data_IF_647557403703
#
_entry.id   IF_647557403703
#
_cell.length_a   1.000
_cell.length_b   1.000
_cell.length_c   1.000
_cell.angle_alpha   90.00
_cell.angle_beta   90.00
_cell.angle_gamma   90.00
#
_symmetry.space_group_name_H-M   'P 1'
#
loop_
_entity.id
_entity.type
_entity.pdbx_description
1 polymer ?
#
# COMPACT_ATOMS: atom_id res chain seq x y z
N UNK A 1 -3.62 -18.74 0.00
CA UNK A 1 -2.66 -17.65 -0.75
C UNK A 1 -1.82 -18.79 -1.92
N UNK A 2 -1.97 -18.75 -3.41
CA UNK A 2 -1.45 -19.57 -4.25
C UNK A 2 -0.25 -18.89 -4.93
N UNK A 3 0.70 -19.31 -4.70
CA UNK A 3 1.75 -18.58 -5.91
C UNK A 3 1.99 -19.27 -6.99
N UNK A 4 1.59 -18.77 -7.93
CA UNK A 4 2.03 -19.28 -9.31
C UNK A 4 3.54 -19.30 -9.32
N UNK A 5 4.48 -21.02 -9.68
CA UNK A 5 5.05 -20.87 -10.78
C UNK A 5 5.04 -21.38 -11.88
N UNK A 6 5.46 -21.08 -13.15
CA UNK A 6 5.33 -21.13 -14.61
C UNK A 6 5.62 -22.92 -14.37
N UNK A 7 4.43 -23.24 -14.85
CA UNK A 7 4.50 -24.80 -15.32
C UNK A 7 4.42 -25.97 -13.86
N UNK A 8 2.86 -25.91 -14.22
CA UNK A 8 2.17 -26.29 -13.79
C UNK A 8 1.65 -27.14 -12.23
N UNK A 9 2.09 -26.87 -11.23
CA UNK A 9 1.48 -26.69 -9.82
C UNK A 9 1.77 -25.39 -9.21
N UNK A 10 0.57 -25.06 -8.28
CA UNK A 10 0.52 -23.87 -7.29
C UNK A 10 1.13 -24.38 -6.46
N UNK A 11 2.16 -23.56 -5.98
CA UNK A 11 2.67 -23.96 -4.83
C UNK A 11 1.95 -23.23 -3.57
N UNK A 12 1.46 -23.63 -2.30
CA UNK A 12 1.14 -23.42 -0.93
C UNK A 12 1.83 -22.74 -0.52
N UNK A 13 1.56 -21.37 0.10
CA UNK A 13 2.14 -20.86 1.14
C UNK A 13 1.96 -21.98 2.47
N UNK A 14 3.18 -22.77 2.62
CA UNK A 14 3.25 -23.51 4.12
C UNK A 14 3.75 -22.97 5.10
N UNK A 15 3.71 -23.98 6.60
CA UNK A 15 4.55 -23.19 7.55
C UNK A 15 5.41 -23.56 7.51
N UNK A 16 6.51 -24.53 6.22
CA UNK A 16 8.00 -24.86 6.56
C UNK A 16 8.21 -23.29 5.33
N UNK A 17 7.32 -22.51 4.83
CA UNK A 17 8.03 -21.31 3.80
C UNK A 17 8.09 -20.51 4.96
N UNK A 18 7.89 -19.84 5.82
CA UNK A 18 8.33 -18.97 7.26
C UNK A 18 8.77 -19.74 8.44
N UNK A 19 8.52 -20.95 8.81
CA UNK A 19 9.19 -21.58 10.19
C UNK A 19 10.34 -22.83 9.84
N UNK A 20 11.14 -22.63 10.35
CA UNK A 20 12.01 -23.97 10.36
C UNK A 20 11.80 -24.96 11.57
N UNK A 21 11.26 -25.96 11.42
CA UNK A 21 10.75 -27.41 12.13
C UNK A 21 11.84 -27.84 12.70
N UNK A 22 12.99 -27.87 12.76
CA UNK A 22 14.29 -28.14 12.63
C UNK A 22 15.13 -27.36 13.78
N UNK A 23 14.24 -26.09 13.99
CA UNK A 23 14.45 -24.60 14.92
C UNK A 23 15.44 -23.87 14.51
N UNK A 24 15.56 -22.73 14.88
CA UNK A 24 16.45 -21.41 14.56
C UNK A 24 16.49 -20.49 15.58
N UNK A 25 17.47 -19.14 15.56
CA UNK A 25 17.64 -18.90 16.73
C UNK A 25 16.86 -17.21 16.65
N UNK A 26 15.65 -17.62 15.55
CA UNK A 26 14.80 -16.18 16.16
C UNK A 26 13.23 -17.22 16.71
N UNK A 27 12.57 -15.80 16.90
CA UNK A 27 11.54 -15.54 17.94
C UNK A 27 10.00 -16.82 16.75
N UNK A 28 9.51 -17.79 17.92
CA UNK A 28 8.68 -18.85 16.81
C UNK A 28 9.01 -19.53 15.44
N UNK A 29 10.95 -20.08 15.74
CA UNK A 29 11.31 -20.70 14.82
C UNK A 29 11.35 -19.85 13.57
N UNK A 30 10.89 -18.88 13.43
CA UNK A 30 11.12 -17.91 11.73
C UNK A 30 12.77 -18.71 11.66
N UNK A 31 12.34 -18.48 10.04
CA UNK A 31 13.64 -18.45 8.70
C UNK A 31 14.16 -17.70 9.07
N UNK A 32 13.76 -16.43 8.91
CA UNK A 32 14.42 -14.93 8.68
C UNK A 32 13.48 -13.82 10.10
N UNK A 33 14.55 -12.98 10.17
CA UNK A 33 14.07 -12.21 11.12
C UNK A 33 12.76 -10.98 10.73
N UNK A 34 12.03 -10.86 11.41
CA UNK A 34 10.26 -9.87 11.23
C UNK A 34 10.80 -8.22 11.21
N UNK A 35 11.80 -7.93 12.41
CA UNK A 35 12.18 -6.77 12.51
C UNK A 35 13.06 -6.47 11.58
N UNK A 36 13.80 -6.51 10.86
CA UNK A 36 14.61 -5.72 9.54
C UNK A 36 13.75 -4.73 8.64
N UNK A 37 14.68 -4.00 8.36
CA UNK A 37 13.55 -2.81 6.98
C UNK A 37 14.49 -3.15 5.74
N UNK A 38 14.83 -4.28 5.28
CA UNK A 38 15.46 -4.38 4.61
C UNK A 38 14.95 -5.85 3.49
N UNK A 39 15.58 -6.68 2.52
CA UNK A 39 15.19 -7.58 2.30
C UNK A 39 15.59 -8.72 2.93
N UNK A 40 16.18 -8.82 4.17
CA UNK A 40 16.47 -9.78 4.91
C UNK A 40 14.98 -10.07 5.97
N UNK A 41 14.61 -8.99 5.50
CA UNK A 41 13.24 -9.74 6.24
C UNK A 41 11.97 -10.45 5.95
N UNK A 42 11.39 -11.39 5.95
CA UNK A 42 10.98 -12.68 6.20
C UNK A 42 9.92 -12.27 5.07
N UNK A 43 8.93 -11.27 5.50
CA UNK A 43 7.73 -10.78 4.68
C UNK A 43 8.46 -10.13 3.58
N UNK A 44 9.16 -9.34 3.57
CA UNK A 44 9.65 -8.12 2.87
C UNK A 44 10.44 -8.75 1.29
N UNK A 45 10.96 -10.00 2.06
CA UNK A 45 11.76 -11.09 1.11
C UNK A 45 10.93 -11.13 0.05
N UNK A 46 9.17 -11.47 -0.13
CA UNK A 46 8.45 -11.92 -0.82
C UNK A 46 7.18 -10.58 -1.43
N UNK A 47 7.39 -9.76 -0.53
CA UNK A 47 6.86 -8.39 -0.87
C UNK A 47 7.59 -7.14 -1.07
N UNK A 48 8.16 -7.47 -2.24
CA UNK A 48 9.08 -6.03 -2.82
C UNK A 48 9.47 -6.01 -4.26
N UNK A 49 8.84 -6.98 -5.05
CA UNK A 49 8.67 -6.88 -6.03
C UNK A 49 8.22 -5.67 -7.23
N UNK A 50 8.69 -5.35 -8.23
CA UNK A 50 8.88 -4.43 -8.92
C UNK A 50 8.05 -3.04 -8.22
N UNK A 51 8.96 -2.84 -7.38
CA UNK A 51 8.27 -1.47 -6.21
C UNK A 51 8.79 -0.25 -7.21
N UNK A 52 9.87 -0.13 -8.40
CA UNK A 52 9.76 0.98 -9.05
C UNK A 52 9.70 0.84 -10.50
N UNK A 53 9.41 1.83 -11.20
CA UNK A 53 9.75 0.96 -12.48
C UNK A 53 10.76 1.44 -13.14
N UNK A 54 10.97 0.13 -14.35
CA UNK A 54 12.37 -0.16 -14.65
C UNK A 54 11.87 -0.27 -16.32
N UNK A 55 12.94 -0.09 -17.13
CA UNK A 55 12.97 0.31 -18.58
C UNK A 55 13.48 -1.01 -19.09
N UNK A 56 14.20 -2.12 -18.17
CA UNK A 56 14.09 -3.23 -18.97
C UNK A 56 12.67 -4.11 -18.34
N UNK A 57 11.55 -4.02 -17.72
CA UNK A 57 11.00 -4.83 -17.08
C UNK A 57 9.69 -3.84 -17.44
N UNK A 58 9.13 -4.42 -18.34
CA UNK A 58 7.67 -3.32 -18.73
C UNK A 58 6.78 -3.69 -17.65
N UNK A 59 6.87 -4.93 -16.97
CA UNK A 59 5.53 -5.17 -15.75
C UNK A 59 5.74 -4.04 -15.09
N UNK A 60 4.06 -3.58 -14.56
CA UNK A 60 4.05 -2.69 -13.44
C UNK A 60 4.36 -3.18 -12.20
N UNK A 61 3.61 -2.30 -10.64
CA UNK A 61 4.07 -2.96 -10.04
C UNK A 61 3.49 -4.06 -9.38
N UNK A 62 4.39 -4.79 -8.57
CA UNK A 62 4.13 -6.27 -8.03
C UNK A 62 4.72 -6.66 -6.98
N UNK A 63 3.85 -6.64 -5.55
CA UNK A 63 3.83 -7.02 -4.77
C UNK A 63 5.19 -5.92 -3.72
N UNK A 64 4.60 -4.52 -3.93
CA UNK A 64 5.56 -3.53 -3.55
C UNK A 64 5.25 -3.03 -2.02
N UNK A 65 4.71 -4.37 -0.98
CA UNK A 65 4.15 -3.72 -0.09
C UNK A 65 5.70 -3.27 1.00
N UNK A 66 6.41 -4.12 1.00
CA UNK A 66 7.78 -3.37 1.90
C UNK A 66 8.69 -2.37 1.77
N UNK A 67 8.90 -2.08 0.09
CA UNK A 67 9.49 -0.99 -0.33
C UNK A 67 8.31 0.18 -0.10
N UNK A 68 6.49 0.23 -0.40
CA UNK A 68 5.85 1.27 -0.11
C UNK A 68 5.84 1.56 1.62
N UNK A 69 5.89 0.41 2.23
CA UNK A 69 5.77 0.73 3.68
C UNK A 69 7.04 1.52 4.14
N UNK A 70 8.57 1.68 3.79
CA UNK A 70 9.68 2.16 3.96
C UNK A 70 9.53 3.03 3.10
N UNK A 71 9.18 3.65 2.61
CA UNK A 71 8.93 4.94 1.46
C UNK A 71 9.88 4.84 0.90
N UNK A 72 10.44 3.68 0.23
CA UNK A 72 10.68 3.62 -1.16
C UNK A 72 10.72 2.91 -2.59
N UNK A 73 8.88 2.79 -2.90
CA UNK A 73 8.20 2.67 -3.95
C UNK A 73 7.89 3.53 -4.77
N UNK A 74 7.71 3.06 -6.50
CA UNK A 74 6.96 4.22 -7.13
C UNK A 74 8.08 5.07 -8.28
N UNK A 75 7.88 5.93 -8.56
CA UNK A 75 8.42 6.36 -9.43
C UNK A 75 8.82 7.78 -9.07
N UNK A 76 10.14 8.18 -9.07
CA UNK A 76 10.24 9.10 -8.36
C UNK A 76 10.00 10.56 -9.30
N UNK A 77 9.49 11.56 -9.02
CA UNK A 77 9.77 12.60 -10.12
C UNK A 77 10.48 13.45 -9.70
N UNK A 78 10.97 13.68 -10.93
CA UNK A 78 12.27 14.91 -10.47
C UNK A 78 12.19 15.97 -9.63
N UNK A 79 13.58 16.21 -8.40
CA UNK A 79 13.28 16.78 -7.84
C UNK A 79 12.86 16.67 -6.38
N UNK A 80 11.69 15.03 -6.37
CA UNK A 80 11.01 14.31 -5.26
C UNK A 80 12.58 14.05 -3.97
N UNK A 81 12.26 14.65 -3.05
CA UNK A 81 12.76 13.86 -2.09
C UNK A 81 11.73 13.31 -0.98
N UNK A 82 12.50 12.45 -0.37
CA UNK A 82 11.42 11.96 0.68
C UNK A 82 12.85 11.49 2.03
N UNK A 83 12.37 12.31 2.90
CA UNK A 83 12.86 11.99 4.49
C UNK A 83 12.03 11.36 5.47
N UNK A 84 12.30 10.08 5.91
CA UNK A 84 11.05 9.91 6.88
C UNK A 84 11.86 9.97 8.33
N UNK A 85 12.73 10.90 8.58
CA UNK A 85 13.24 10.76 9.65
C UNK A 85 12.19 11.82 10.97
N UNK A 86 11.68 12.53 10.29
CA UNK A 86 10.94 13.01 11.41
C UNK A 86 9.49 13.25 11.12
N UNK A 87 8.90 12.02 10.39
CA UNK A 87 7.29 12.16 9.83
C UNK A 87 7.07 10.71 10.80
N UNK A 88 6.44 11.01 11.33
CA UNK A 88 5.58 9.37 11.93
C UNK A 88 5.08 8.79 10.45
N UNK A 89 5.59 7.26 10.89
CA UNK A 89 5.12 6.36 9.69
C UNK A 89 5.11 4.85 10.02
N UNK A 90 4.29 3.90 9.97
CA UNK A 90 4.24 2.85 10.36
C UNK A 90 5.55 1.89 10.14
N UNK A 91 6.81 2.49 9.48
CA UNK A 91 7.82 1.62 9.25
C UNK A 91 8.81 2.51 10.48
N UNK A 92 8.39 2.94 10.93
CA UNK A 92 8.84 3.43 12.72
C UNK A 92 8.86 2.35 13.51
N UNK A 93 10.73 2.23 13.70
CA UNK A 93 11.77 1.46 14.60
C UNK A 93 10.92 1.34 16.19
N UNK A 94 11.08 1.95 16.71
CA UNK A 94 10.49 2.62 17.95
C UNK A 94 9.17 2.52 18.17
N UNK A 95 8.10 2.84 17.18
CA UNK A 95 6.39 2.66 17.91
C UNK A 95 6.17 1.44 16.85
N UNK A 96 6.56 0.72 15.76
CA UNK A 96 6.92 -0.44 15.10
C UNK A 96 7.50 -1.23 15.18
N UNK A 97 8.45 -1.82 16.05
CA UNK A 97 9.40 -3.08 16.18
C UNK A 97 9.46 -4.39 14.99
N UNK A 98 8.21 -4.63 15.36
CA UNK A 98 8.02 -5.78 14.25
C UNK A 98 7.12 -5.63 13.03
N UNK A 99 7.40 -4.66 12.60
CA UNK A 99 6.58 -4.21 11.13
C UNK A 99 5.49 -4.75 10.50
N UNK A 100 5.54 -5.70 9.98
CA UNK A 100 4.16 -6.49 9.17
C UNK A 100 3.31 -6.85 10.18
N UNK A 101 4.11 -7.95 11.33
CA UNK A 101 3.51 -8.68 12.31
C UNK A 101 2.70 -8.15 13.00
N UNK A 102 3.45 -6.37 13.41
CA UNK A 102 2.05 -6.07 14.52
C UNK A 102 0.70 -5.95 13.95
N UNK A 103 1.03 -5.94 12.62
CA UNK A 103 -0.83 -5.47 11.75
C UNK A 103 -1.10 -7.05 11.68
N UNK A 104 -0.80 -7.54 10.32
CA UNK A 104 -0.83 -8.81 9.91
C UNK A 104 -0.97 -10.01 10.44
N UNK A 105 -0.33 -10.28 11.60
CA UNK A 105 -0.39 -11.56 12.62
C UNK A 105 -0.85 -11.14 13.90
N UNK A 106 -1.79 -10.28 13.91
CA UNK A 106 -2.75 -9.80 15.23
C UNK A 106 -3.49 -11.19 15.51
N UNK A 107 -4.01 -11.49 16.49
CA UNK A 107 -5.10 -12.13 17.11
C UNK A 107 -5.98 -11.69 17.62
N UNK A 108 -7.25 -12.53 17.72
CA UNK A 108 -8.58 -11.53 17.87
C UNK A 108 -9.39 -12.50 17.98
N UNK A 109 -10.25 -12.49 19.64
CA UNK A 109 -12.05 -13.82 19.10
C UNK A 109 -12.98 -12.42 19.20
N UNK A 110 -13.79 -13.46 18.10
CA UNK A 110 -15.08 -13.15 17.47
C UNK A 110 -15.83 -13.64 18.80
N UNK A 111 -16.75 -13.08 18.68
CA UNK A 111 -17.45 -14.02 20.17
C UNK A 111 -19.71 -13.12 19.10
N UNK A 112 -19.93 -13.99 19.52
CA UNK A 112 -21.70 -14.26 19.10
C UNK A 112 -22.00 -12.78 19.99
N UNK A 113 -23.67 -12.50 19.52
CA UNK A 113 -24.38 -11.70 20.73
C UNK A 113 -24.95 -12.85 21.99
N UNK A 114 -24.41 -12.31 22.67
CA UNK A 114 -24.41 -12.84 23.89
C UNK A 114 -22.57 -12.96 24.76
N UNK A 115 -21.97 -12.64 23.88
CA UNK A 115 -20.22 -12.82 25.08
C UNK A 115 -19.70 -14.27 24.52
N UNK A 116 -20.08 -15.04 23.87
CA UNK A 116 -19.79 -16.72 23.74
C UNK A 116 -18.91 -16.26 22.74
N UNK A 117 -17.84 -16.98 22.48
CA UNK A 117 -16.48 -17.33 21.54
C UNK A 117 -17.65 -17.76 20.12
N UNK A 118 -17.24 -17.13 19.31
CA UNK A 118 -17.57 -17.79 18.15
C UNK A 118 -16.63 -18.31 17.48
N UNK A 119 -15.91 -17.43 17.12
CA UNK A 119 -14.25 -18.46 16.75
C UNK A 119 -13.16 -17.55 17.22
N UNK A 120 -12.24 -18.12 16.96
CA UNK A 120 -10.48 -17.68 17.15
C UNK A 120 -9.61 -16.78 16.09
N UNK A 121 -9.76 -15.97 15.61
CA UNK A 121 -8.43 -15.57 14.51
C UNK A 121 -7.17 -15.76 14.71
N UNK A 122 -6.47 -16.36 14.37
CA UNK A 122 -4.77 -16.80 14.72
C UNK A 122 -4.08 -16.17 13.94
N UNK A 123 -4.15 -14.89 13.46
CA UNK A 123 -3.37 -13.87 12.60
C UNK A 123 -2.71 -14.58 11.31
N UNK A 124 -2.59 -16.20 11.14
CA UNK A 124 -1.69 -16.93 10.09
C UNK A 124 -2.66 -16.85 8.89
N UNK A 125 -4.27 -16.06 8.53
CA UNK A 125 -4.60 -15.48 7.46
C UNK A 125 -4.54 -14.04 6.89
N UNK A 126 -3.02 -13.61 7.98
CA UNK A 126 -2.69 -12.38 7.46
C UNK A 126 -3.84 -11.16 7.36
N UNK A 127 -4.77 -10.90 7.74
CA UNK A 127 -5.41 -9.91 7.54
C UNK A 127 -5.08 -8.84 8.57
N UNK A 128 -5.10 -7.72 8.16
CA UNK A 128 -4.84 -6.50 9.35
C UNK A 128 -6.01 -6.18 9.65
N UNK A 129 -7.14 -6.05 9.26
CA UNK A 129 -8.54 -5.65 9.08
C UNK A 129 -9.16 -6.48 9.30
N UNK A 130 -9.15 -7.80 9.87
CA UNK A 130 -10.37 -8.77 9.17
C UNK A 130 -11.98 -8.79 9.65
N UNK A 131 -12.33 -9.62 8.52
CA UNK A 131 -13.70 -9.68 8.85
C UNK A 131 -14.41 -10.02 10.05
N UNK A 132 -15.77 -8.92 10.83
CA UNK A 132 -15.74 -10.12 12.20
C UNK A 132 -17.17 -10.16 12.16
N UNK A 133 -17.88 -10.63 11.38
CA UNK A 133 -19.11 -11.42 11.63
C UNK A 133 -19.37 -12.47 12.29
N UNK A 134 -20.34 -12.59 12.81
CA UNK A 134 -20.78 -14.17 13.58
C UNK A 134 -20.93 -14.62 12.87
N UNK A 135 -21.14 -14.97 11.72
CA UNK A 135 -21.24 -16.27 10.74
C UNK A 135 -20.16 -16.44 9.71
N UNK A 136 -19.23 -16.57 10.01
CA UNK A 136 -18.15 -16.53 9.62
C UNK A 136 -16.64 -16.28 9.16
N UNK A 137 -15.49 -16.25 8.80
CA UNK A 137 -14.34 -15.48 8.62
C UNK A 137 -14.68 -15.39 7.00
N UNK A 138 -15.21 -14.49 6.50
CA UNK A 138 -14.82 -13.65 4.94
C UNK A 138 -13.51 -14.19 5.05
N UNK A 139 -12.45 -14.84 4.29
CA UNK A 139 -11.52 -14.95 3.75
C UNK A 139 -11.13 -13.69 2.51
N UNK A 140 -12.15 -13.42 1.98
CA UNK A 140 -11.94 -12.15 1.19
C UNK A 140 -12.11 -10.90 1.90
N UNK A 141 -11.52 -9.58 1.26
CA UNK A 141 -11.33 -8.18 2.21
C UNK A 141 -13.11 -7.59 1.46
N UNK A 142 -14.10 -8.57 1.02
CA UNK A 142 -15.55 -8.32 0.90
C UNK A 142 -15.91 -7.80 1.23
N UNK A 143 -16.12 -7.35 2.78
CA UNK A 143 -16.70 -7.07 4.03
C UNK A 143 -16.33 -5.64 4.21
N UNK A 144 -17.90 -4.65 4.22
CA UNK A 144 -17.91 -3.44 4.47
C UNK A 144 -17.11 -3.09 5.46
N UNK A 145 -16.24 -1.93 5.42
CA UNK A 145 -15.20 -1.25 6.41
C UNK A 145 -15.88 -1.01 7.83
N UNK A 146 -17.28 -1.40 8.00
CA UNK A 146 -17.72 -0.99 9.34
C UNK A 146 -18.23 -2.96 10.21
N UNK A 147 -17.78 -3.89 9.71
CA UNK A 147 -17.84 -4.93 10.16
C UNK A 147 -16.16 -5.55 9.91
N UNK A 148 -15.54 -4.39 9.58
CA UNK A 148 -13.69 -4.93 9.99
C UNK A 148 -13.12 -4.67 11.86
N UNK A 149 -12.58 -5.58 11.94
CA UNK A 149 -11.57 -5.39 13.58
C UNK A 149 -10.40 -4.43 12.98
N UNK A 150 -10.55 -3.35 13.19
CA UNK A 150 -9.30 -2.75 13.65
C UNK A 150 -8.14 -3.11 15.00
N UNK A 151 -8.58 -3.67 15.57
CA UNK A 151 -8.28 -4.29 16.87
C UNK A 151 -6.63 -4.07 17.02
N UNK A 152 -5.99 -4.54 15.67
CA UNK A 152 -4.45 -4.43 15.34
C UNK A 152 -3.90 -3.48 15.80
N UNK A 153 -4.63 -2.22 15.09
CA UNK A 153 -4.18 -0.99 15.17
C UNK A 153 -3.95 -0.23 16.23
N UNK A 154 -4.33 -0.14 17.45
CA UNK A 154 -4.86 -0.18 18.57
C UNK A 154 -4.27 -0.70 19.52
N UNK A 155 -3.99 -2.23 19.74
CA UNK A 155 -3.20 -3.12 20.39
C UNK A 155 -1.70 -3.04 20.91
N UNK A 156 -1.09 -2.17 20.37
CA UNK A 156 0.11 -1.26 20.83
C UNK A 156 0.32 -0.12 21.52
N UNK A 157 -0.77 0.61 21.27
CA UNK A 157 -0.92 1.87 21.63
C UNK A 157 -0.92 2.94 20.92
N UNK A 158 -0.47 2.04 19.42
CA UNK A 158 -0.68 3.36 18.55
C UNK A 158 -1.68 4.01 17.73
N UNK A 159 -2.67 3.38 18.09
CA UNK A 159 -4.07 4.03 17.82
C UNK A 159 -4.87 4.57 19.04
N UNK A 160 -5.32 5.19 19.17
CA UNK A 160 -6.07 5.55 20.77
C UNK A 160 -7.04 4.51 20.77
N UNK A 161 -8.06 3.74 19.85
CA UNK A 161 -9.05 2.85 19.37
C UNK A 161 -9.20 2.34 18.12
N UNK A 162 -9.35 1.17 17.86
CA UNK A 162 -9.98 0.62 16.68
C UNK A 162 -11.09 1.35 16.07
N UNK A 163 -11.93 2.16 16.43
CA UNK A 163 -12.64 3.09 16.30
C UNK A 163 -12.00 4.54 15.48
N UNK A 164 -11.11 4.53 16.23
CA UNK A 164 -9.85 5.58 15.53
C UNK A 164 -9.23 5.39 14.22
N UNK A 165 -8.74 4.32 14.58
CA UNK A 165 -7.97 4.00 13.54
C UNK A 165 -8.97 2.97 12.05
N UNK A 166 -9.88 2.36 12.50
CA UNK A 166 -10.77 3.11 11.12
C UNK A 166 -10.85 4.09 10.63
N UNK A 167 -11.46 5.25 11.34
CA UNK A 167 -11.76 6.32 10.80
C UNK A 167 -10.69 7.11 10.36
N UNK A 168 -9.60 6.88 10.52
CA UNK A 168 -8.29 7.20 9.71
C UNK A 168 -7.79 6.35 8.79
N UNK A 169 -7.77 5.25 8.66
CA UNK A 169 -8.30 4.22 7.55
C UNK A 169 -9.27 4.91 6.11
N UNK A 170 -10.36 5.56 6.72
CA UNK A 170 -11.54 5.89 5.59
C UNK A 170 -11.10 6.98 4.94
N UNK A 171 -10.32 7.62 5.87
CA UNK A 171 -9.64 9.52 5.45
C UNK A 171 -8.58 8.91 4.39
N UNK A 172 -7.57 8.48 4.94
CA UNK A 172 -6.17 8.03 3.76
C UNK A 172 -6.67 6.95 2.55
N UNK A 173 -7.94 6.01 2.87
CA UNK A 173 -8.47 5.86 1.37
C UNK A 173 -9.17 6.62 0.65
N UNK A 174 -10.01 7.89 1.14
CA UNK A 174 -10.51 8.52 0.10
C UNK A 174 -9.71 9.52 -0.24
N UNK A 175 -8.42 9.69 0.71
CA UNK A 175 -7.64 11.04 0.05
C UNK A 175 -6.45 10.07 -1.15
N UNK A 176 -6.04 8.78 -1.27
CA UNK A 176 -5.48 8.08 -2.03
C UNK A 176 -6.36 8.11 -2.86
N UNK A 177 -8.02 7.77 -2.78
CA UNK A 177 -9.04 7.73 -4.61
C UNK A 177 -8.83 9.24 -4.75
N UNK A 178 -8.40 9.95 -4.19
CA UNK A 178 -9.03 11.66 -4.87
C UNK A 178 -7.39 11.87 -5.45
N UNK A 179 -6.40 11.18 -5.18
CA UNK A 179 -4.80 11.56 -5.57
C UNK A 179 -4.59 10.78 -7.07
N UNK A 180 -4.74 9.47 -7.07
CA UNK A 180 -5.17 7.90 -8.21
C UNK A 180 -6.22 9.13 -8.66
N UNK A 181 -6.98 9.30 -8.86
CA UNK A 181 -8.30 9.62 -9.61
C UNK A 181 -8.13 10.70 -9.90
N UNK A 182 -7.04 12.16 -9.39
CA UNK A 182 -6.90 13.00 -10.43
C UNK A 182 -6.22 12.56 -11.40
N UNK A 183 -4.81 11.51 -10.92
CA UNK A 183 -4.06 11.25 -12.33
C UNK A 183 -4.75 10.43 -13.34
N UNK A 184 -5.51 9.37 -13.09
CA UNK A 184 -6.18 8.53 -13.36
C UNK A 184 -7.37 7.47 -13.36
N UNK A 185 -8.55 7.14 -13.66
CA UNK A 185 -9.53 6.66 -13.13
C UNK A 185 -10.26 5.87 -14.29
N UNK A 186 -9.49 4.70 -14.54
CA UNK A 186 -10.34 3.32 -15.45
C UNK A 186 -11.80 3.36 -15.05
N UNK A 187 -12.49 3.97 -16.06
CA UNK A 187 -13.66 4.12 -15.82
C UNK A 187 -14.68 2.50 -16.39
N UNK A 188 -13.84 2.30 -17.30
CA UNK A 188 -14.23 1.27 -18.00
C UNK A 188 -13.66 -0.10 -17.83
N UNK A 189 -12.95 -0.27 -16.62
CA UNK A 189 -12.65 -1.70 -16.18
C UNK A 189 -11.48 -2.77 -17.26
N UNK A 190 -10.75 -1.45 -18.24
CA UNK A 190 -10.05 -1.84 -18.94
C UNK A 190 -8.27 -2.41 -18.78
N UNK A 191 -8.16 -1.78 -17.50
CA UNK A 191 -6.66 -1.31 -17.30
C UNK A 191 -6.05 -0.78 -18.31
N UNK A 192 -6.70 0.42 -19.24
CA UNK A 192 -6.12 0.99 -20.32
C UNK A 192 -6.45 2.10 -19.91
N UNK A 193 -5.02 3.46 -20.60
CA UNK A 193 -5.58 4.93 -20.38
C UNK A 193 -6.58 5.17 -21.74
N UNK A 194 -7.75 5.56 -22.04
CA UNK A 194 -8.68 5.24 -23.13
C UNK A 194 -9.69 6.35 -23.00
N UNK A 195 -10.27 6.42 -23.93
CA UNK A 195 -11.39 7.40 -24.06
C UNK A 195 -12.50 6.93 -23.71
N UNK A 196 -13.26 7.58 -22.76
CA UNK A 196 -14.37 7.14 -21.40
C UNK A 196 -13.79 7.15 -20.04
N UNK A 197 -12.36 7.40 -19.80
CA UNK A 197 -11.85 7.18 -18.74
C UNK A 197 -11.02 8.85 -18.17
N UNK A 198 -10.93 9.05 -16.93
CA UNK A 198 -10.78 10.74 -16.43
C UNK A 198 -9.72 10.59 -16.09
N UNK A 199 -9.19 11.86 -15.34
CA UNK A 199 -8.14 12.44 -14.85
C UNK A 199 -6.75 12.91 -15.92
N UNK A 200 -5.71 13.60 -15.69
CA UNK A 200 -4.45 14.39 -16.15
C UNK A 200 -4.39 12.94 -17.36
N UNK A 201 -3.80 12.03 -17.19
CA UNK A 201 -3.31 11.03 -17.86
C UNK A 201 -4.57 10.88 -19.59
N UNK A 202 -5.46 10.96 -19.48
CA UNK A 202 -6.13 11.08 -20.54
C UNK A 202 -5.59 12.08 -21.42
N UNK A 203 -5.37 12.99 -20.86
CA UNK A 203 -4.94 14.37 -22.12
C UNK A 203 -3.45 14.16 -22.52
N UNK A 204 -2.75 13.09 -21.85
CA UNK A 204 -1.18 13.11 -22.23
C UNK A 204 -1.12 12.40 -23.61
N UNK A 205 -0.41 12.81 -24.99
CA UNK A 205 -0.42 12.31 -25.90
C UNK A 205 0.00 10.26 -25.60
N UNK A 206 -0.71 9.67 -26.26
CA UNK A 206 -0.59 7.69 -26.52
C UNK A 206 0.80 7.58 -26.84
N UNK A 207 2.40 8.69 -27.23
CA UNK A 207 3.73 8.63 -27.64
C UNK A 207 4.05 8.25 -26.01
N UNK A 208 3.36 9.24 -25.29
CA UNK A 208 4.53 9.42 -24.16
C UNK A 208 3.89 7.46 -23.14
N UNK A 209 3.56 6.64 -23.41
CA UNK A 209 3.08 5.40 -23.24
C UNK A 209 4.15 4.08 -24.12
N UNK A 210 5.04 4.54 -24.31
CA UNK A 210 5.41 3.70 -25.53
C UNK A 210 6.17 2.80 -24.96
N UNK A 211 6.88 3.06 -23.25
CA UNK A 211 7.19 1.85 -22.60
C UNK A 211 8.66 1.54 -23.43
N UNK A 212 9.64 2.99 -23.83
CA UNK A 212 10.98 2.68 -24.16
C UNK A 212 11.93 2.85 -23.53
N UNK A 213 13.48 3.10 -23.66
CA UNK A 213 14.73 2.73 -22.64
C UNK A 213 14.05 3.89 -21.90
N UNK A 214 13.22 4.78 -21.82
CA UNK A 214 12.92 5.94 -21.09
C UNK A 214 11.92 6.04 -20.54
N UNK A 215 12.21 5.96 -18.71
CA UNK A 215 10.73 6.52 -18.08
C UNK A 215 10.10 7.82 -18.16
N UNK A 216 8.77 7.74 -19.00
CA UNK A 216 8.33 9.40 -19.11
C UNK A 216 7.82 9.40 -17.95
N UNK A 217 7.39 10.97 -18.01
CA UNK A 217 6.65 11.51 -16.32
C UNK A 217 5.25 10.68 -16.44
N UNK A 218 4.50 10.41 -17.84
CA UNK A 218 3.18 9.81 -17.72
C UNK A 218 3.34 8.56 -17.70
N UNK A 219 4.61 7.90 -17.98
CA UNK A 219 4.07 6.13 -17.60
C UNK A 219 4.86 6.00 -16.13
N UNK A 220 5.94 6.98 -15.58
CA UNK A 220 6.09 7.20 -13.92
C UNK A 220 4.94 7.76 -13.22
N UNK A 221 3.29 8.11 -13.87
CA UNK A 221 2.14 8.90 -13.08
C UNK A 221 1.58 7.09 -13.01
N UNK A 222 1.54 7.21 -14.49
CA UNK A 222 1.13 5.74 -14.35
C UNK A 222 1.33 4.53 -13.30
N UNK A 223 2.43 4.24 -13.40
CA UNK A 223 2.66 3.24 -12.15
C UNK A 223 2.73 3.77 -11.09
N UNK A 224 3.07 5.04 -10.23
CA UNK A 224 2.58 5.45 -9.22
C UNK A 224 0.91 5.38 -9.10
N UNK A 225 -0.20 5.73 -10.10
CA UNK A 225 -1.38 5.42 -9.80
C UNK A 225 -1.49 3.43 -9.31
N UNK A 226 -0.85 2.66 -10.16
CA UNK A 226 -1.28 1.30 -10.01
C UNK A 226 -0.39 1.21 -8.64
N UNK A 227 0.82 1.35 -8.29
CA UNK A 227 1.22 1.46 -6.92
C UNK A 227 0.52 1.18 -5.99
N UNK A 228 -0.34 2.09 -5.79
CA UNK A 228 -1.61 2.50 -4.90
C UNK A 228 -2.78 1.21 -4.86
N UNK A 229 -3.24 0.99 -6.21
CA UNK A 229 -3.81 -0.22 -6.01
C UNK A 229 -3.12 -1.53 -5.99
N UNK A 230 -2.06 -2.16 -6.14
CA UNK A 230 -1.34 -3.44 -6.34
C UNK A 230 -0.70 -3.45 -4.78
N UNK A 231 0.02 -2.31 -4.19
CA UNK A 231 -0.10 -2.02 -2.81
C UNK A 231 -0.73 -2.48 -1.70
N UNK A 232 -2.16 -2.68 -1.88
CA UNK A 232 -3.67 -3.09 -1.61
C UNK A 232 -3.75 -2.86 -0.10
N UNK A 233 -3.26 -1.96 0.49
CA UNK A 233 -3.67 -1.26 1.73
C UNK A 233 -4.16 -0.13 2.01
N UNK A 234 -4.47 0.73 0.84
CA UNK A 234 -5.66 1.43 0.59
C UNK A 234 -4.89 2.79 0.60
N UNK A 235 -3.64 2.68 0.97
CA UNK A 235 -2.39 3.88 1.31
C UNK A 235 -1.72 3.72 2.93
N UNK A 236 -2.57 2.96 3.85
CA UNK A 236 -2.43 2.78 4.69
C UNK A 236 -0.86 1.77 5.56
N UNK A 237 0.05 1.59 4.36
CA UNK A 237 1.25 1.09 4.94
C UNK A 237 2.34 2.36 4.89
N UNK A 238 1.95 3.77 4.43
CA UNK A 238 2.73 4.64 4.53
C UNK A 238 1.96 6.22 4.13
N UNK A 239 1.09 6.52 4.85
CA UNK A 239 -0.14 7.44 4.26
C UNK A 239 1.01 8.56 3.92
N UNK A 240 1.60 9.31 4.84
CA UNK A 240 2.96 10.76 4.10
C UNK A 240 3.47 10.45 2.89
N UNK A 241 3.99 9.68 2.96
CA UNK A 241 4.95 8.56 1.53
C UNK A 241 3.72 8.93 0.46
N UNK A 242 2.90 8.29 0.43
CA UNK A 242 2.48 8.12 -0.71
C UNK A 242 1.66 9.63 -0.99
N UNK A 243 1.36 10.20 -0.12
CA UNK A 243 0.95 11.95 -0.09
C UNK A 243 1.32 12.81 -0.76
N UNK A 244 2.58 12.05 -0.37
CA UNK A 244 3.99 13.32 -0.86
C UNK A 244 3.62 12.53 -2.25
N UNK A 245 4.24 11.43 -2.81
CA UNK A 245 4.72 11.10 -4.09
C UNK A 245 3.96 10.86 -4.83
N UNK A 246 2.54 10.64 -4.57
CA UNK A 246 0.96 11.22 -5.50
C UNK A 246 1.34 12.78 -5.65
N UNK A 247 1.36 13.55 -4.97
CA UNK A 247 1.22 15.36 -5.04
C UNK A 247 2.60 15.71 -6.29
N UNK A 248 3.55 15.04 -5.83
CA UNK A 248 4.93 15.37 -6.50
C UNK A 248 4.44 14.82 -8.22
N UNK A 249 3.77 13.79 -8.40
CA UNK A 249 3.41 13.19 -9.40
C UNK A 249 2.74 14.21 -10.44
N UNK A 250 1.56 14.82 -9.24
CA UNK A 250 0.94 15.47 -9.97
C UNK A 250 1.24 16.71 -10.94
N UNK A 251 2.06 17.13 -10.19
CA UNK A 251 3.06 18.55 -9.94
C UNK A 251 3.50 18.25 -11.42
N UNK A 252 4.38 17.19 -11.25
CA UNK A 252 5.41 16.87 -12.53
C UNK A 252 4.54 16.38 -13.98
N UNK A 253 3.54 16.08 -13.74
CA UNK A 253 2.44 15.35 -15.22
C UNK A 253 2.24 16.95 -15.78
N UNK A 254 1.47 17.93 -14.61
CA UNK A 254 1.20 19.01 -14.88
C UNK A 254 1.76 19.79 -15.99
N UNK A 255 3.46 20.26 -14.91
CA UNK A 255 4.36 21.12 -15.65
C UNK A 255 4.85 20.81 -16.82
N UNK A 256 5.06 18.77 -16.51
CA UNK A 256 5.45 18.54 -18.73
C UNK A 256 4.89 18.77 -19.27
N UNK A 257 3.55 18.20 -19.11
CA UNK A 257 2.67 18.30 -20.01
C UNK A 257 1.58 19.77 -20.31
N UNK A 258 1.80 20.87 -19.71
CA UNK A 258 1.15 22.40 -19.62
C UNK A 258 -0.49 21.99 -19.32
N UNK A 259 -0.70 20.72 -18.07
CA UNK A 259 -2.03 20.26 -18.09
C UNK A 259 -2.39 21.15 -16.77
N UNK A 260 -4.24 21.35 -16.64
CA UNK A 260 -4.69 21.54 -15.49
C UNK A 260 -5.50 21.16 -15.08
N UNK A 261 -5.62 21.09 -13.79
CA UNK A 261 -7.30 20.55 -12.86
C UNK A 261 -8.47 21.39 -12.67
N UNK A 262 -9.29 21.27 -12.17
CA UNK A 262 -10.53 22.41 -11.93
C UNK A 262 -10.36 22.87 -11.03
N UNK A 263 -10.88 24.32 -10.71
CA UNK A 263 -10.47 25.25 -10.07
C UNK A 263 -10.46 24.58 -8.30
N UNK A 264 -11.58 23.35 -8.38
CA UNK A 264 -11.98 22.68 -6.85
C UNK A 264 -10.99 21.40 -6.32
N UNK A 265 -10.46 21.15 -7.41
CA UNK A 265 -9.34 19.67 -6.95
C UNK A 265 -7.80 20.67 -7.21
N UNK A 266 -8.00 21.75 -7.47
CA UNK A 266 -6.39 22.77 -7.19
C UNK A 266 -6.81 23.11 -6.20
N UNK A 267 -7.19 23.56 -5.33
CA UNK A 267 -8.24 24.08 -3.70
C UNK A 267 -7.48 22.83 -2.87
N UNK A 268 -8.30 21.77 -3.54
CA UNK A 268 -7.51 20.57 -2.81
C UNK A 268 -6.40 19.90 -3.04
N UNK A 269 -5.78 19.84 -3.68
CA UNK A 269 -4.41 19.48 -3.66
C UNK A 269 -3.20 20.60 -3.15
N UNK A 270 -3.72 22.08 -3.52
CA UNK A 270 -3.02 23.00 -2.42
C UNK A 270 -3.02 22.54 -1.19
N UNK A 271 -4.17 22.53 -0.31
CA UNK A 271 -4.31 22.61 1.04
C UNK A 271 -3.69 20.29 1.41
N UNK A 272 -3.74 19.95 0.51
CA UNK A 272 -2.84 17.98 0.78
C UNK A 272 -0.81 18.82 0.51
N UNK A 273 -0.69 19.58 -0.07
CA UNK A 273 0.66 19.97 -0.30
C UNK A 273 0.71 20.82 1.09
N UNK A 274 0.05 21.77 1.35
CA UNK A 274 0.93 22.35 2.67
C UNK A 274 0.64 21.69 4.08
N UNK A 275 0.03 20.62 4.42
CA UNK A 275 0.08 19.61 4.95
C UNK A 275 1.31 18.61 5.07
N UNK A 276 2.27 18.30 3.51
CA UNK A 276 3.04 18.24 3.57
C UNK A 276 4.37 18.69 4.68
N UNK A 277 4.69 17.62 6.01
CA UNK A 277 5.89 18.58 7.08
C UNK A 277 7.08 18.86 5.88
N UNK A 278 7.61 18.59 7.40
CA UNK A 278 9.24 19.31 6.89
C UNK A 278 10.20 18.17 5.96
N UNK A 279 9.56 16.79 6.01
CA UNK A 279 10.00 15.72 5.14
C UNK A 279 10.01 15.65 3.37
N UNK A 280 9.48 16.41 3.26
CA UNK A 280 9.12 16.75 1.96
C UNK A 280 9.85 17.87 1.03
N UNK A 281 10.56 17.17 0.02
CA UNK A 281 11.58 18.63 -0.59
C UNK A 281 11.19 18.35 -1.47
N UNK A 282 10.67 19.40 -2.16
CA UNK A 282 10.33 19.41 -4.23
C UNK A 282 11.46 20.22 -4.35
N UNK A 283 12.50 20.32 -4.84
CA UNK A 283 13.66 20.70 -5.22
C UNK A 283 13.53 21.54 -6.60
#
# INVERSE_FOLDING_TARGET
MFVEVSGTTPMLIGCATCHNPHGSDSTAELREPISTRDTTNLCIRCHMRNAAPDTANTRGPHSPQGPTLLGRSGWLPPGFVWDSTDVPTHANAAANPRLCVTCHMDTLNVNAAGGTLAWHYTGHGFYAAPCVDTAGVDSTDACDVSVRSFAACSASGCHASGGAARANFQAIEQEMAFLTGTLWTDVNGDGKIGSGDTGLLTQVPATEFKRDSIITAAEGALFNVQLVAVDGSHGVHNPPYLRALLTATIQAVKQKYGLSVPPAQAARLARLAAGLGRGVALR
#
